data_IF_642427773223
#
_entry.id   IF_642427773223
#
_cell.length_a   1.000
_cell.length_b   1.000
_cell.length_c   1.000
_cell.angle_alpha   90.00
_cell.angle_beta   90.00
_cell.angle_gamma   90.00
#
_symmetry.space_group_name_H-M   'P 1'
#
loop_
_entity.id
_entity.type
_entity.pdbx_description
1 polymer ?
#
# COMPACT_ATOMS: atom_id res chain seq x y z
N UNK A 1 -7.13 4.11 -6.73
CA UNK A 1 -6.65 4.31 -8.43
C UNK A 1 -5.43 5.68 -8.35
N UNK A 2 -6.02 6.40 -8.17
CA UNK A 2 -4.98 7.88 -7.82
C UNK A 2 -4.14 7.66 -7.25
N UNK A 3 -4.29 7.48 -5.96
CA UNK A 3 -2.87 7.30 -4.91
C UNK A 3 -2.28 6.43 -5.46
N UNK A 4 -2.29 5.31 -5.96
CA UNK A 4 -1.43 4.35 -6.43
C UNK A 4 -0.97 4.60 -7.58
N UNK A 5 -1.26 5.79 -8.47
CA UNK A 5 -0.47 6.44 -9.27
C UNK A 5 0.13 7.46 -9.07
N UNK A 6 -0.31 7.94 -7.74
CA UNK A 6 0.57 9.31 -7.05
C UNK A 6 1.92 8.32 -6.61
N UNK A 7 2.17 7.23 -5.83
CA UNK A 7 2.88 7.09 -5.09
C UNK A 7 4.04 6.28 -6.37
N UNK A 8 3.80 5.79 -8.12
CA UNK A 8 4.40 5.42 -9.08
C UNK A 8 5.03 7.04 -9.24
N UNK A 9 4.59 7.85 -9.50
CA UNK A 9 4.92 8.93 -9.51
C UNK A 9 6.10 9.39 -8.49
N UNK A 10 6.28 9.17 -7.76
CA UNK A 10 7.02 9.51 -6.30
C UNK A 10 8.22 8.57 -6.86
N UNK A 11 7.81 7.37 -6.34
CA UNK A 11 9.06 6.41 -6.51
C UNK A 11 9.86 6.82 -8.07
N UNK A 12 9.26 7.13 -9.57
CA UNK A 12 9.83 8.11 -10.50
C UNK A 12 10.46 8.76 -10.92
N UNK A 13 10.27 9.95 -9.87
CA UNK A 13 10.68 11.23 -9.49
C UNK A 13 12.08 10.90 -8.24
N UNK A 14 11.96 9.78 -7.67
CA UNK A 14 13.58 9.58 -6.50
C UNK A 14 14.04 8.91 -7.99
N UNK A 15 13.51 8.10 -8.72
CA UNK A 15 14.34 7.34 -9.75
C UNK A 15 15.41 8.22 -10.31
N UNK A 16 13.98 9.52 -11.49
CA UNK A 16 15.11 10.75 -11.98
C UNK A 16 15.88 11.41 -11.72
N UNK A 17 15.90 11.89 -10.04
CA UNK A 17 16.43 12.73 -9.28
C UNK A 17 18.18 12.06 -8.60
N UNK A 18 17.46 10.72 -9.12
CA UNK A 18 19.16 10.09 -8.31
C UNK A 18 18.56 10.30 -6.61
N UNK A 19 18.02 10.70 -6.12
CA UNK A 19 17.35 10.86 -4.78
C UNK A 19 17.26 9.38 -4.47
N UNK A 20 18.07 9.34 -2.90
CA UNK A 20 17.86 7.62 -2.10
C UNK A 20 17.32 8.18 -1.12
N UNK A 21 15.86 7.97 -0.61
CA UNK A 21 15.22 8.24 0.24
C UNK A 21 15.17 7.34 1.37
N UNK A 22 14.84 8.06 3.27
CA UNK A 22 15.53 7.33 4.21
C UNK A 22 14.61 6.30 3.87
N UNK A 23 14.85 4.74 4.47
CA UNK A 23 13.82 3.52 4.80
C UNK A 23 12.41 4.13 4.96
N UNK A 24 12.34 4.90 5.90
CA UNK A 24 11.23 5.27 6.85
C UNK A 24 10.74 6.27 5.52
N UNK A 25 10.68 6.84 4.87
CA UNK A 25 10.45 7.90 3.76
C UNK A 25 9.79 6.81 2.58
N UNK A 26 11.27 5.76 2.28
CA UNK A 26 10.32 4.85 1.26
C UNK A 26 9.27 4.63 1.54
N UNK A 27 9.25 3.82 3.00
CA UNK A 27 8.17 2.60 3.37
C UNK A 27 6.98 3.28 3.13
N UNK A 28 6.57 4.35 3.66
CA UNK A 28 5.37 5.10 3.00
C UNK A 28 4.86 5.11 2.44
N UNK A 29 5.71 5.47 1.30
CA UNK A 29 4.84 5.61 0.05
C UNK A 29 4.91 3.91 -0.68
N UNK A 30 6.06 3.48 -0.27
CA UNK A 30 5.86 1.77 -0.76
C UNK A 30 4.72 0.71 -0.44
N UNK A 31 4.74 1.43 0.77
CA UNK A 31 3.20 0.99 1.08
C UNK A 31 2.05 1.14 0.19
N UNK A 32 1.93 2.24 -0.24
CA UNK A 32 0.89 2.29 -1.24
C UNK A 32 1.13 1.69 -2.74
N UNK A 33 2.21 2.33 -3.29
CA UNK A 33 2.60 1.59 -4.49
C UNK A 33 3.05 0.04 -4.60
N UNK A 34 2.52 -0.75 -3.57
CA UNK A 34 2.25 -1.93 -3.67
C UNK A 34 1.24 -2.60 -4.28
N UNK A 35 0.07 -1.50 -4.55
CA UNK A 35 -1.34 -2.16 -4.96
C UNK A 35 -2.57 -2.25 -3.30
N UNK A 36 -1.20 -3.05 -3.15
CA UNK A 36 -2.48 -4.16 -1.65
C UNK A 36 -3.25 -3.14 -1.51
N UNK A 37 -3.24 -2.06 -0.74
CA UNK A 37 -4.48 -1.28 -0.31
C UNK A 37 -5.28 -1.26 -1.09
N UNK A 38 -5.08 -1.04 -2.43
CA UNK A 38 -5.66 -0.96 -3.73
C UNK A 38 -7.04 -1.88 -3.94
N UNK A 39 -6.37 -3.32 -3.93
CA UNK A 39 -6.81 -4.36 -4.04
C UNK A 39 -8.27 -4.65 -2.56
N UNK A 40 -7.42 -4.21 -1.97
CA UNK A 40 -8.15 -4.65 -0.21
C UNK A 40 -9.17 -3.99 -0.74
N UNK A 41 -9.26 -2.27 -0.52
CA UNK A 41 -10.32 -1.77 -0.79
C UNK A 41 -11.54 -2.45 -1.96
N UNK A 42 -11.12 -2.88 -2.82
CA UNK A 42 -12.18 -3.53 -3.75
C UNK A 42 -12.76 -4.89 -3.33
N UNK A 43 -11.72 -5.78 -2.57
CA UNK A 43 -12.34 -7.01 -1.73
C UNK A 43 -13.08 -6.53 -0.83
N UNK A 44 -13.08 -5.76 0.02
CA UNK A 44 -14.22 -5.28 0.69
C UNK A 44 -15.34 -4.79 0.40
N UNK A 45 -15.68 -4.08 -0.89
CA UNK A 45 -16.38 -3.54 -1.37
C UNK A 45 -17.55 -4.96 -2.16
N UNK A 46 -16.74 -5.76 -2.62
CA UNK A 46 -17.07 -7.25 -3.16
C UNK A 46 -17.82 -7.64 -2.58
N UNK A 47 -17.00 -8.24 -1.01
CA UNK A 47 -17.34 -9.08 -0.46
C UNK A 47 -18.33 -8.70 1.05
N UNK A 48 -18.24 -7.45 0.99
CA UNK A 48 -18.86 -6.80 2.43
C UNK A 48 -20.20 -6.43 2.43
N UNK A 49 -21.07 -6.22 0.78
CA UNK A 49 -21.74 -5.41 0.43
C UNK A 49 -23.17 -4.98 0.97
N UNK A 50 -23.31 -5.75 2.10
CA UNK A 50 -24.54 -6.56 3.27
C UNK A 50 -24.24 -6.04 4.66
N UNK A 51 -22.43 -6.35 4.65
CA UNK A 51 -21.88 -6.06 6.55
C UNK A 51 -22.40 -4.36 6.57
N UNK A 52 -23.30 -4.30 7.96
CA UNK A 52 -23.16 -3.14 8.17
C UNK A 52 -21.78 -1.70 7.78
N UNK A 53 -22.20 -1.19 6.87
CA UNK A 53 -20.81 -0.38 6.44
C UNK A 53 -20.10 0.68 7.45
N UNK A 54 -21.29 0.88 8.74
CA UNK A 54 -20.29 1.69 10.01
C UNK A 54 -19.76 0.65 11.13
N UNK A 55 -19.56 0.08 11.01
CA UNK A 55 -18.61 -1.21 11.76
C UNK A 55 -17.47 0.29 11.73
N UNK A 56 -16.89 0.61 12.79
CA UNK A 56 -15.84 1.49 12.81
C UNK A 56 -14.48 0.76 12.93
N UNK A 57 -14.77 -0.54 13.51
CA UNK A 57 -13.94 -1.49 14.05
C UNK A 57 -13.64 -2.30 13.06
N UNK A 58 -14.43 -2.77 12.30
CA UNK A 58 -14.15 -3.63 11.19
C UNK A 58 -13.13 -3.00 10.53
N UNK A 59 -13.39 -1.73 10.02
CA UNK A 59 -13.00 -0.70 8.81
C UNK A 59 -11.05 -0.85 9.95
N UNK A 60 -11.14 -0.38 10.60
CA UNK A 60 -9.83 -0.02 11.36
C UNK A 60 -8.98 -1.16 11.23
N UNK A 61 -9.59 -2.50 11.47
CA UNK A 61 -9.25 -3.88 11.20
C UNK A 61 -8.77 -4.10 9.80
N UNK A 62 -9.27 -3.78 8.81
CA UNK A 62 -9.05 -3.96 7.57
C UNK A 62 -8.14 -2.70 7.12
N UNK A 63 -7.95 -1.86 7.55
CA UNK A 63 -7.20 -0.65 7.53
C UNK A 63 -5.69 -1.09 7.61
N UNK A 64 -5.85 -1.78 9.32
CA UNK A 64 -4.38 -2.33 9.71
C UNK A 64 -3.97 -3.61 9.08
N UNK A 65 -4.64 -4.45 8.68
CA UNK A 65 -4.73 -5.82 7.91
C UNK A 65 -3.91 -5.17 6.95
N UNK A 66 -4.55 -4.73 6.00
CA UNK A 66 -4.10 -3.96 4.84
C UNK A 66 -2.67 -2.97 4.73
N UNK A 67 -2.29 -2.43 5.91
CA UNK A 67 -1.24 -1.50 6.46
C UNK A 67 0.05 -2.78 6.04
N UNK A 68 -0.56 -4.01 7.36
CA UNK A 68 0.64 -4.95 7.66
C UNK A 68 0.87 -6.02 6.19
N UNK A 69 -0.20 -6.38 5.18
CA UNK A 69 0.09 -7.51 4.46
C UNK A 69 0.81 -6.47 3.67
N UNK A 70 0.86 -5.12 3.31
CA UNK A 70 1.46 -4.06 1.74
C UNK A 70 2.95 -4.01 2.40
N UNK A 71 3.31 -4.04 3.70
CA UNK A 71 4.61 -3.85 4.47
C UNK A 71 5.51 -5.03 4.04
N UNK A 72 4.81 -6.32 4.54
CA UNK A 72 5.37 -7.26 4.07
C UNK A 72 5.19 -7.87 3.14
N UNK A 73 4.68 -7.55 1.85
CA UNK A 73 4.53 -7.84 0.25
C UNK A 73 6.01 -6.63 -0.11
N UNK A 74 6.26 -5.83 0.45
CA UNK A 74 6.52 -4.93 -0.11
C UNK A 74 8.23 -5.52 0.38
N UNK A 75 8.78 -5.52 1.98
CA UNK A 75 9.81 -5.86 2.18
C UNK A 75 10.22 -7.26 1.43
N UNK A 76 9.81 -8.25 1.11
CA UNK A 76 9.66 -9.57 0.39
C UNK A 76 10.23 -9.27 -0.92
N UNK A 77 9.52 -8.44 -1.92
CA UNK A 77 9.82 -7.96 -2.75
C UNK A 77 10.58 -7.46 -3.44
N UNK A 78 11.39 -6.48 -2.51
CA UNK A 78 12.57 -6.01 -2.44
C UNK A 78 13.81 -6.44 -2.19
N UNK A 79 13.53 -7.79 -0.94
CA UNK A 79 14.19 -8.68 -0.70
C UNK A 79 14.59 -9.43 -1.97
N UNK A 80 13.44 -10.41 -2.46
CA UNK A 80 13.93 -10.90 -3.71
C UNK A 80 14.63 -9.91 -5.22
N UNK A 81 14.45 -8.75 -4.93
CA UNK A 81 15.06 -8.09 -6.33
C UNK A 81 16.36 -7.25 -5.65
N UNK A 82 17.16 -7.41 -4.39
CA UNK A 82 17.63 -7.19 -4.20
C UNK A 82 18.98 -7.57 -5.00
N UNK A 83 20.37 -7.46 -5.38
CA UNK A 83 21.38 -7.70 -5.72
C UNK A 83 22.60 -7.45 -4.84
#
# INVERSE_FOLDING_TARGET
WASLCDAFLVEARWFTSSHSPPADEYLKNAIVSTGVPLVMVHLFALLCEDTDRQSTDTMKSFREMSSSTAKILRLWDDLGSAK
#
